data_IF_462741727254
#
_entry.id   IF_462741727254
#
_cell.length_a   1.000
_cell.length_b   1.000
_cell.length_c   1.000
_cell.angle_alpha   90.00
_cell.angle_beta   90.00
_cell.angle_gamma   90.00
#
_symmetry.space_group_name_H-M   'P 1'
#
loop_
_entity.id
_entity.type
_entity.pdbx_description
1 polymer ?
#
# COMPACT_ATOMS: atom_id res chain seq x y z
N UNK A 1 -4.35 -27.44 -8.10
CA UNK A 1 -5.14 -26.40 -7.09
C UNK A 1 -5.38 -24.95 -8.14
N UNK A 2 -7.26 -24.55 -8.08
CA UNK A 2 -7.19 -23.42 -9.09
C UNK A 2 -6.56 -22.17 -8.25
N UNK A 3 -6.08 -21.44 -9.04
CA UNK A 3 -5.55 -19.87 -8.30
C UNK A 3 -6.70 -18.99 -7.87
N UNK A 4 -6.91 -19.11 -6.26
CA UNK A 4 -7.92 -17.87 -6.06
C UNK A 4 -7.23 -16.85 -6.46
N UNK A 5 -8.16 -15.79 -7.22
CA UNK A 5 -7.79 -14.47 -7.55
C UNK A 5 -8.71 -13.70 -6.04
N UNK A 6 -7.80 -12.89 -6.03
CA UNK A 6 -8.20 -11.62 -5.09
C UNK A 6 -8.71 -10.56 -6.05
N UNK A 7 -9.47 -9.31 -5.25
CA UNK A 7 -10.09 -8.39 -5.85
C UNK A 7 -9.77 -7.30 -4.92
N UNK A 8 -8.92 -6.06 -5.45
CA UNK A 8 -8.54 -5.04 -4.41
C UNK A 8 -8.80 -3.59 -5.14
N UNK A 9 -9.91 -3.32 -5.21
CA UNK A 9 -10.68 -1.97 -6.16
C UNK A 9 -9.61 -0.60 -5.44
N UNK A 10 -9.09 0.47 -6.24
CA UNK A 10 -8.26 1.37 -5.75
C UNK A 10 -10.11 2.23 -4.97
N UNK A 11 -9.36 2.98 -3.95
CA UNK A 11 -10.25 4.07 -3.72
C UNK A 11 -9.39 5.30 -4.71
N UNK A 12 -8.51 5.38 -4.81
CA UNK A 12 -8.11 6.69 -5.99
C UNK A 12 -8.93 7.18 -7.08
N UNK A 13 -9.93 6.06 -7.83
CA UNK A 13 -10.77 6.61 -8.65
C UNK A 13 -12.45 6.77 -8.18
N UNK A 14 -12.33 6.66 -6.44
CA UNK A 14 -13.68 6.92 -5.89
C UNK A 14 -13.79 8.36 -5.62
N UNK A 15 -15.21 9.27 -5.62
CA UNK A 15 -15.40 10.24 -4.97
C UNK A 15 -14.80 10.46 -3.47
N UNK A 16 -13.76 11.35 -3.19
CA UNK A 16 -13.23 11.39 -2.30
C UNK A 16 -13.99 12.17 -0.94
N UNK A 17 -15.07 13.05 -1.77
CA UNK A 17 -16.02 13.92 -0.71
C UNK A 17 -17.32 12.43 -0.56
N UNK A 18 -17.32 11.36 -0.84
CA UNK A 18 -18.16 10.57 -0.76
C UNK A 18 -17.83 9.04 -0.61
N UNK A 19 -16.28 9.26 0.38
CA UNK A 19 -15.63 7.80 0.49
C UNK A 19 -15.92 6.85 0.80
N UNK A 20 -17.01 7.25 1.91
CA UNK A 20 -17.94 6.07 2.70
C UNK A 20 -18.35 4.88 1.91
N UNK A 21 -19.56 5.50 1.47
CA UNK A 21 -20.32 5.74 0.09
C UNK A 21 -19.71 4.55 -0.60
N UNK A 22 -18.50 5.21 -1.45
CA UNK A 22 -17.69 4.34 -2.41
C UNK A 22 -16.89 3.29 -2.09
N UNK A 23 -16.55 3.09 -0.64
CA UNK A 23 -16.19 1.80 -0.07
C UNK A 23 -16.87 0.81 0.32
N UNK A 24 -18.40 1.11 0.53
CA UNK A 24 -19.51 0.34 0.96
C UNK A 24 -20.41 -0.14 -0.55
N UNK A 25 -19.93 0.55 -1.56
CA UNK A 25 -20.04 0.21 -2.93
C UNK A 25 -19.51 -1.48 -3.31
N UNK A 26 -18.31 -0.88 -2.75
CA UNK A 26 -17.09 -1.93 -2.89
C UNK A 26 -17.10 -3.31 -2.13
N UNK A 27 -18.07 -3.17 -1.38
CA UNK A 27 -17.99 -4.52 -0.15
C UNK A 27 -17.34 -5.74 -0.30
N UNK A 28 -18.14 -6.27 -1.33
CA UNK A 28 -18.18 -8.13 -2.24
C UNK A 28 -16.60 -7.71 -2.92
N UNK A 29 -15.59 -6.81 -2.55
CA UNK A 29 -14.25 -7.59 -2.86
C UNK A 29 -13.43 -7.98 -1.34
N UNK A 30 -12.26 -8.65 -1.87
CA UNK A 30 -11.21 -9.09 -1.20
C UNK A 30 -10.44 -8.20 0.16
N UNK A 31 -10.09 -7.14 -0.38
CA UNK A 31 -9.55 -5.79 0.42
C UNK A 31 -9.98 -4.48 -0.39
N UNK A 32 -9.29 -3.27 0.25
CA UNK A 32 -9.20 -2.11 0.07
C UNK A 32 -7.94 -1.31 -0.91
N UNK A 33 -7.54 -1.34 -2.09
CA UNK A 33 -6.11 -1.01 -2.41
C UNK A 33 -6.35 1.02 -2.09
N UNK A 34 -5.57 1.57 -1.40
CA UNK A 34 -5.07 2.97 -1.06
C UNK A 34 -3.83 3.26 -1.67
N UNK A 35 -3.88 3.89 -2.62
CA UNK A 35 -2.58 4.69 -3.41
C UNK A 35 -2.38 5.95 -2.93
N UNK A 36 -1.68 5.63 -2.29
CA UNK A 36 -1.64 7.48 -1.24
C UNK A 36 0.12 8.18 -2.06
N UNK A 37 0.02 9.48 -2.51
CA UNK A 37 0.70 10.10 -2.71
C UNK A 37 1.35 11.53 -2.67
N UNK A 38 2.47 12.00 -2.60
CA UNK A 38 2.73 12.88 -2.21
C UNK A 38 3.26 14.26 -2.84
N UNK A 39 3.16 13.85 -4.09
CA UNK A 39 3.42 15.15 -4.93
C UNK A 39 5.01 15.25 -5.37
N UNK A 40 6.06 14.71 -4.55
CA UNK A 40 6.85 14.44 -5.25
C UNK A 40 7.66 12.90 -5.82
N UNK A 41 7.29 12.04 -5.06
CA UNK A 41 7.64 10.63 -5.71
C UNK A 41 6.69 10.20 -6.91
N UNK A 42 5.63 10.99 -7.14
CA UNK A 42 4.66 10.84 -8.31
C UNK A 42 4.27 11.87 -8.26
N UNK A 43 3.87 12.56 -9.65
CA UNK A 43 3.45 14.36 -10.02
C UNK A 43 2.24 14.20 -9.54
N UNK A 44 1.31 13.33 -8.49
CA UNK A 44 -0.01 13.74 -8.11
C UNK A 44 0.01 13.52 -6.89
N UNK A 45 -1.28 14.33 -5.95
CA UNK A 45 -1.31 14.55 -4.33
C UNK A 45 -2.41 13.77 -3.81
N UNK A 46 -2.57 12.57 -3.50
CA UNK A 46 -3.79 11.67 -3.26
C UNK A 46 -4.67 12.03 -1.82
N UNK A 47 -4.27 11.15 -0.63
CA UNK A 47 -4.38 11.09 0.42
C UNK A 47 -3.54 10.75 1.36
N UNK A 48 -3.34 10.75 2.92
CA UNK A 48 -2.56 10.54 3.36
C UNK A 48 -3.32 9.39 5.09
N UNK A 49 -2.63 9.81 5.96
CA UNK A 49 -3.02 8.34 7.15
C UNK A 49 -4.43 8.66 7.54
N UNK A 50 -4.89 10.31 7.75
CA UNK A 50 -6.22 10.10 7.82
C UNK A 50 -7.56 9.72 7.65
N UNK A 51 -7.06 9.66 6.20
CA UNK A 51 -8.00 8.76 5.36
C UNK A 51 -7.74 7.20 5.42
N UNK A 52 -6.78 7.01 5.74
CA UNK A 52 -6.93 5.21 6.26
C UNK A 52 -7.56 5.13 7.48
N UNK A 53 -7.31 6.02 8.49
CA UNK A 53 -8.07 5.96 9.50
C UNK A 53 -9.49 6.02 9.62
N UNK A 54 -10.05 7.05 8.69
CA UNK A 54 -11.54 6.95 8.23
C UNK A 54 -11.85 6.28 7.82
N UNK A 55 -11.29 5.31 6.71
CA UNK A 55 -11.98 4.15 5.64
C UNK A 55 -11.52 3.30 6.71
N UNK A 56 -11.09 2.46 7.54
CA UNK A 56 -11.07 1.75 9.16
C UNK A 56 -12.38 1.18 9.54
N UNK A 57 -12.90 2.81 9.54
CA UNK A 57 -14.20 3.11 10.62
C UNK A 57 -15.01 2.37 10.06
N UNK A 58 -14.97 2.37 8.67
CA UNK A 58 -16.13 2.35 8.12
C UNK A 58 -16.32 1.00 7.29
N UNK A 59 -14.72 0.08 6.86
CA UNK A 59 -15.25 -1.28 6.19
C UNK A 59 -14.06 -1.97 7.17
N UNK A 60 -14.52 -3.58 7.61
CA UNK A 60 -13.56 -4.31 7.81
C UNK A 60 -12.92 -5.14 6.39
N UNK A 61 -12.74 -5.00 5.90
CA UNK A 61 -12.07 -5.30 4.68
C UNK A 61 -10.61 -4.80 5.18
N UNK A 62 -9.65 -5.96 4.56
CA UNK A 62 -8.18 -5.70 4.87
C UNK A 62 -7.93 -3.99 3.75
N UNK A 63 -6.79 -2.97 4.63
CA UNK A 63 -6.57 -2.27 3.71
C UNK A 63 -5.41 -2.39 3.54
N UNK A 64 -5.11 -1.96 1.92
CA UNK A 64 -3.73 -2.35 1.37
C UNK A 64 -3.52 -1.09 0.83
N UNK A 65 -2.20 -0.22 1.51
CA UNK A 65 -1.93 1.02 1.63
C UNK A 65 -0.91 0.79 0.57
N UNK A 66 -0.84 1.32 -0.34
CA UNK A 66 0.52 1.43 -2.04
C UNK A 66 1.00 2.56 -1.21
N UNK A 67 2.22 2.84 -1.24
CA UNK A 67 2.71 4.13 -0.53
C UNK A 67 3.87 5.01 -2.05
N UNK A 68 3.43 5.22 -2.49
CA UNK A 68 4.04 6.33 -3.72
C UNK A 68 4.84 7.67 -3.06
N UNK A 69 5.31 7.54 -2.35
CA UNK A 69 6.45 8.74 -1.25
C UNK A 69 7.58 8.69 -0.91
N UNK A 70 8.35 9.91 -0.76
CA UNK A 70 9.81 9.94 -0.42
C UNK A 70 9.72 9.21 0.84
N UNK A 71 10.90 8.72 0.95
CA UNK A 71 11.24 8.20 2.89
C UNK A 71 10.24 7.69 3.37
N UNK A 72 9.27 6.31 3.00
CA UNK A 72 8.13 5.68 3.44
C UNK A 72 8.43 5.56 4.82
N UNK A 73 9.92 4.71 5.20
CA UNK A 73 10.23 4.83 6.41
C UNK A 73 9.79 5.69 7.77
N UNK A 74 9.75 6.34 7.74
CA UNK A 74 8.98 7.62 8.44
C UNK A 74 7.54 7.74 8.89
N UNK A 75 6.66 7.07 8.26
CA UNK A 75 5.04 7.43 8.18
C UNK A 75 4.67 5.55 8.19
N UNK A 76 5.81 4.61 7.92
CA UNK A 76 5.19 2.93 8.53
C UNK A 76 4.52 3.16 9.81
N UNK A 77 5.03 3.44 11.09
CA UNK A 77 4.11 3.35 11.92
C UNK A 77 3.18 3.67 11.99
N UNK A 78 2.86 4.94 11.37
CA UNK A 78 1.73 6.04 11.45
C UNK A 78 0.78 4.85 10.43
N UNK A 79 0.88 4.18 9.53
CA UNK A 79 -0.07 3.95 8.74
C UNK A 79 -0.70 2.85 9.19
N UNK A 80 0.33 1.87 9.80
CA UNK A 80 0.00 0.83 10.68
C UNK A 80 -1.06 1.10 11.65
N UNK A 81 -1.26 2.09 12.55
CA UNK A 81 -1.37 2.76 13.78
C UNK A 81 -2.82 3.15 13.27
N UNK A 82 -3.09 3.33 11.94
CA UNK A 82 -3.99 4.30 11.29
C UNK A 82 -5.10 2.91 10.90
N UNK A 83 -4.46 1.48 10.97
CA UNK A 83 -5.07 0.25 10.69
C UNK A 83 -5.16 -0.19 9.34
N UNK A 84 -3.83 0.24 8.41
CA UNK A 84 -3.40 -0.43 7.50
C UNK A 84 -3.45 -1.89 7.58
N UNK A 85 -3.63 -2.92 6.76
CA UNK A 85 -3.18 -4.40 7.10
C UNK A 85 -1.79 -4.72 6.04
N UNK A 86 -1.73 -4.13 5.15
CA UNK A 86 -0.72 -4.07 3.96
C UNK A 86 0.02 -2.91 4.47
N UNK A 87 1.32 -2.79 4.00
CA UNK A 87 2.07 -1.53 3.63
C UNK A 87 3.12 -2.03 2.93
N UNK A 88 2.97 -1.87 1.09
CA UNK A 88 3.25 -1.64 0.20
C UNK A 88 4.52 -0.65 -0.22
N UNK A 89 5.91 -0.59 -0.30
CA UNK A 89 6.82 0.51 -0.22
C UNK A 89 7.84 0.37 -1.46
N UNK A 90 7.75 1.50 -2.34
CA UNK A 90 8.48 1.11 -3.31
C UNK A 90 10.05 0.90 -3.40
N UNK A 91 10.99 0.21 -4.17
CA UNK A 91 12.32 0.32 -4.39
C UNK A 91 13.12 1.11 -4.48
N UNK A 92 12.61 2.37 -5.55
CA UNK A 92 13.15 3.34 -5.81
C UNK A 92 12.87 4.22 -4.70
N UNK A 93 12.06 4.41 -4.13
CA UNK A 93 11.99 4.94 -3.03
C UNK A 93 12.70 5.08 -1.34
N UNK A 94 12.83 3.74 -1.30
CA UNK A 94 13.50 3.22 -0.28
C UNK A 94 15.29 2.68 -0.66
N UNK A 95 15.96 2.91 -1.59
CA UNK A 95 17.46 2.51 -2.14
C UNK A 95 17.85 1.19 -1.06
N UNK A 96 18.60 1.81 -0.86
CA UNK A 96 19.73 0.65 -0.36
C UNK A 96 19.23 0.03 1.20
N UNK A 97 18.10 1.12 1.95
CA UNK A 97 17.35 1.12 3.27
C UNK A 97 16.00 0.38 2.72
N UNK A 98 16.04 -0.55 1.73
CA UNK A 98 14.44 -1.54 1.31
C UNK A 98 14.29 -2.51 2.41
N UNK A 99 15.70 -3.57 2.77
CA UNK A 99 15.45 -4.28 3.29
C UNK A 99 15.36 -4.00 4.87
N UNK A 100 14.99 -2.86 5.48
CA UNK A 100 15.19 -2.38 6.95
C UNK A 100 13.85 -1.77 6.97
N UNK A 101 13.51 -1.18 6.15
CA UNK A 101 12.20 -0.66 5.52
C UNK A 101 11.25 -1.64 6.12
N UNK A 102 11.59 -2.83 5.35
CA UNK A 102 10.59 -3.66 4.73
C UNK A 102 10.40 -4.39 6.62
N UNK A 103 11.81 -4.36 7.17
CA UNK A 103 11.33 -5.01 8.84
C UNK A 103 10.43 -4.36 9.32
N UNK A 104 10.77 -3.23 9.41
CA UNK A 104 9.82 -1.67 10.01
C UNK A 104 8.63 -2.17 9.58
N UNK A 105 8.32 -2.13 8.92
CA UNK A 105 6.73 -2.75 8.45
C UNK A 105 6.48 -3.98 8.94
N UNK A 106 7.33 -5.07 8.96
CA UNK A 106 6.79 -6.61 9.93
C UNK A 106 6.79 -6.22 11.39
N UNK A 107 7.61 -5.35 11.65
CA UNK A 107 8.08 -5.43 13.23
C UNK A 107 6.82 -4.24 13.56
N UNK A 108 6.02 -3.77 12.70
CA UNK A 108 5.24 -2.54 13.00
C UNK A 108 3.52 -3.38 13.33
N UNK A 109 3.70 -5.11 13.04
CA UNK A 109 2.53 -5.82 13.01
C UNK A 109 1.79 -5.76 12.08
N UNK A 110 2.17 -5.14 10.80
CA UNK A 110 1.05 -5.13 9.20
C UNK A 110 2.28 -6.12 8.74
N UNK A 111 1.27 -6.63 7.37
CA UNK A 111 1.77 -7.54 6.37
C UNK A 111 2.71 -6.19 5.34
N UNK A 112 3.99 -6.63 4.86
CA UNK A 112 4.45 -5.80 3.91
C UNK A 112 5.18 -6.34 2.64
N UNK A 113 4.45 -5.15 1.79
CA UNK A 113 4.48 -5.23 -0.23
C UNK A 113 5.45 -4.43 -0.15
N UNK A 114 6.18 -5.07 -1.38
CA UNK A 114 7.23 -4.45 -2.12
C UNK A 114 6.67 -4.40 -3.80
N UNK A 115 6.84 -2.97 -4.05
CA UNK A 115 6.57 -2.54 -5.04
C UNK A 115 7.90 -1.86 -6.79
N UNK A 116 8.02 -1.99 -7.78
CA UNK A 116 8.68 -1.63 -8.44
C UNK A 116 7.76 -0.85 -9.54
N UNK A 117 8.76 0.26 -9.95
CA UNK A 117 8.16 1.11 -11.31
C UNK A 117 8.15 0.00 -11.93
N UNK A 118 7.37 0.31 -13.50
CA UNK A 118 7.37 -0.57 -14.88
C UNK A 118 8.42 -0.56 -15.12
N UNK A 119 9.33 0.51 -15.28
CA UNK A 119 10.62 0.70 -15.67
C UNK A 119 11.77 -0.07 -14.91
N UNK A 120 12.13 -0.54 -13.72
CA UNK A 120 12.69 -1.41 -12.69
C UNK A 120 12.41 -2.37 -12.95
N UNK A 121 13.17 -3.41 -13.00
CA UNK A 121 13.97 -4.99 -13.48
C UNK A 121 13.74 -5.91 -12.28
N UNK A 122 12.71 -6.54 -12.34
CA UNK A 122 12.62 -7.56 -11.72
C UNK A 122 14.09 -7.88 -10.49
N UNK A 123 14.37 -8.17 -11.26
CA UNK A 123 16.39 -8.60 -10.73
C UNK A 123 16.97 -7.76 -9.41
N UNK A 124 16.35 -6.60 -9.55
CA UNK A 124 16.57 -5.35 -8.56
C UNK A 124 16.14 -5.83 -7.28
N UNK A 125 15.02 -6.58 -7.09
CA UNK A 125 14.35 -7.11 -5.52
C UNK A 125 14.94 -8.66 -5.82
N UNK A 126 15.15 -9.04 -6.36
CA UNK A 126 14.52 -10.54 -5.90
C UNK A 126 15.35 -10.96 -4.77
N UNK A 127 16.52 -10.21 -4.09
CA UNK A 127 17.16 -10.59 -2.79
C UNK A 127 15.67 -10.47 -1.64
N UNK A 128 14.98 -9.42 -1.85
CA UNK A 128 14.26 -8.80 -0.93
C UNK A 128 12.79 -9.48 -1.04
N UNK A 129 12.46 -10.23 -2.49
CA UNK A 129 11.06 -11.23 -2.14
C UNK A 129 10.96 -11.75 -1.39
N UNK A 130 11.90 -12.84 -0.74
CA UNK A 130 11.55 -13.56 0.52
C UNK A 130 11.50 -12.58 1.60
N UNK A 131 11.26 -11.74 1.77
CA UNK A 131 10.81 -10.86 3.08
C UNK A 131 10.03 -10.20 2.96
N UNK A 132 8.73 -10.55 1.98
CA UNK A 132 7.64 -9.76 1.76
C UNK A 132 6.44 -10.59 1.37
N UNK A 133 5.77 -10.24 1.90
CA UNK A 133 4.12 -10.57 1.95
C UNK A 133 3.21 -10.69 0.64
N UNK A 134 3.52 -9.69 -0.03
CA UNK A 134 3.36 -9.16 -1.32
C UNK A 134 4.14 -8.43 -2.02
N UNK A 135 4.19 -8.58 -3.46
CA UNK A 135 5.08 -7.81 -4.58
C UNK A 135 3.98 -7.10 -5.35
N UNK A 136 4.03 -6.08 -5.78
CA UNK A 136 3.28 -5.37 -6.77
C UNK A 136 3.85 -4.44 -7.79
N UNK A 137 3.26 -5.17 -8.57
CA UNK A 137 3.85 -4.84 -10.00
C UNK A 137 3.22 -4.05 -10.90
N UNK A 138 3.92 -2.59 -10.89
CA UNK A 138 3.35 -1.39 -10.72
C UNK A 138 2.99 -0.90 -12.71
N UNK A 139 1.78 -0.95 -13.02
CA UNK A 139 1.47 -1.01 -14.65
C UNK A 139 1.33 0.89 -15.22
#
# INVERSE_FOLDING_TARGET
>A
MAKIVKIAPSVLSADFAKMGEEIESVKSADMIHMDVMDGVFVPNITFGIKMVADARKITSLPLDCHLMIVHPEKFVQKFAEAGADYITVHYEACGEGLADTLKLIKSSGVKCGLVINPDTPVEKIEKEIPLCDMVLVMS
#
